data_IF_056431589559
#
_entry.id   IF_056431589559
#
_cell.length_a   1.000
_cell.length_b   1.000
_cell.length_c   1.000
_cell.angle_alpha   90.00
_cell.angle_beta   90.00
_cell.angle_gamma   90.00
#
_symmetry.space_group_name_H-M   'P 1'
#
loop_
_entity.id
_entity.type
_entity.pdbx_description
1 polymer ?
#
# COMPACT_ATOMS: atom_id res chain seq x y z
N UNK A 1 24.57 -34.67 29.89
CA UNK A 1 23.24 -34.20 29.25
C UNK A 1 23.84 -32.33 28.86
N UNK A 2 24.17 -32.27 27.89
CA UNK A 2 25.02 -31.31 27.56
C UNK A 2 25.07 -31.24 26.26
N UNK A 3 23.95 -31.34 25.07
CA UNK A 3 23.85 -30.93 23.35
C UNK A 3 23.38 -30.71 23.28
N UNK A 4 21.36 -30.26 23.88
CA UNK A 4 20.76 -29.66 23.50
C UNK A 4 20.84 -27.94 23.26
N UNK A 5 21.55 -27.55 23.92
CA UNK A 5 21.70 -26.06 24.00
C UNK A 5 22.56 -24.98 23.17
N UNK A 6 23.00 -26.07 22.04
CA UNK A 6 23.88 -25.39 21.10
C UNK A 6 23.18 -25.10 19.71
N UNK A 7 22.29 -25.89 19.49
CA UNK A 7 21.18 -25.86 18.08
C UNK A 7 20.19 -24.87 18.05
N UNK A 8 19.59 -24.30 19.39
CA UNK A 8 18.98 -23.29 19.54
C UNK A 8 19.19 -21.90 19.01
N UNK A 9 20.81 -21.88 19.87
CA UNK A 9 21.52 -20.24 19.52
C UNK A 9 21.78 -19.95 17.71
N UNK A 10 22.01 -21.28 17.03
CA UNK A 10 22.34 -21.34 15.63
C UNK A 10 21.66 -21.11 15.04
N UNK A 11 20.08 -21.72 15.12
CA UNK A 11 18.77 -21.00 14.46
C UNK A 11 18.37 -20.05 14.72
N UNK A 12 18.56 -19.17 15.69
CA UNK A 12 17.82 -17.71 16.13
C UNK A 12 19.34 -16.56 15.57
N UNK A 13 20.32 -17.25 16.07
CA UNK A 13 21.19 -15.88 15.07
C UNK A 13 20.92 -16.33 13.40
N UNK A 14 21.01 -17.50 12.72
CA UNK A 14 20.74 -17.76 11.33
C UNK A 14 18.99 -17.03 11.20
N UNK A 15 17.99 -16.90 11.66
CA UNK A 15 17.13 -16.42 11.85
C UNK A 15 17.00 -14.28 11.35
N UNK A 16 17.57 -14.03 13.02
CA UNK A 16 17.50 -13.06 13.08
C UNK A 16 19.01 -12.60 11.89
N UNK A 17 19.70 -12.94 11.19
CA UNK A 17 20.68 -12.38 10.56
C UNK A 17 19.45 -12.59 8.91
N UNK A 18 19.02 -13.21 8.81
CA UNK A 18 17.90 -13.60 7.74
C UNK A 18 16.86 -12.34 8.02
N UNK A 19 16.54 -11.98 8.81
CA UNK A 19 15.40 -11.06 8.94
C UNK A 19 16.08 -9.62 8.88
N UNK A 20 17.32 -9.53 9.33
CA UNK A 20 17.90 -8.29 9.19
C UNK A 20 18.85 -8.25 7.67
N UNK A 21 18.77 -8.91 7.02
CA UNK A 21 19.60 -9.41 5.39
C UNK A 21 18.16 -8.70 4.77
N UNK A 22 17.17 -9.16 5.01
CA UNK A 22 15.42 -9.15 4.46
C UNK A 22 15.44 -7.30 4.55
N UNK A 23 15.13 -6.96 5.66
CA UNK A 23 15.11 -5.68 5.98
C UNK A 23 16.12 -5.11 6.01
N UNK A 24 17.78 -4.92 5.54
CA UNK A 24 18.25 -4.47 4.85
C UNK A 24 18.16 -4.30 2.71
N UNK A 25 17.50 -5.21 2.51
CA UNK A 25 17.55 -5.52 1.25
C UNK A 25 16.25 -4.40 0.95
N UNK A 26 15.01 -4.96 1.68
CA UNK A 26 13.99 -3.56 1.26
C UNK A 26 14.24 -2.49 1.53
N UNK A 27 14.99 -2.20 2.23
CA UNK A 27 15.47 -0.77 2.63
C UNK A 27 16.62 0.05 1.76
N UNK A 28 16.90 -0.48 0.36
CA UNK A 28 17.76 -0.07 -0.23
C UNK A 28 16.96 0.36 -1.07
N UNK A 29 17.55 2.05 -1.92
CA UNK A 29 17.08 2.53 -3.13
C UNK A 29 17.00 1.70 -4.47
N UNK A 30 18.32 1.58 -4.41
CA UNK A 30 19.11 1.03 -5.47
C UNK A 30 19.50 -0.49 -5.20
N UNK A 31 18.99 -1.19 -6.62
CA UNK A 31 19.07 -2.80 -6.69
C UNK A 31 20.81 -3.47 -6.29
N UNK A 32 21.61 -3.45 -5.52
CA UNK A 32 22.98 -3.43 -5.31
C UNK A 32 23.75 -2.65 -4.16
N UNK A 33 23.16 -1.63 -4.57
CA UNK A 33 23.85 -0.64 -3.53
C UNK A 33 23.58 -0.43 -2.29
N UNK A 34 24.40 -0.56 -1.04
CA UNK A 34 23.61 -0.41 0.40
C UNK A 34 23.59 1.34 0.48
N UNK A 35 22.26 1.02 1.23
CA UNK A 35 21.66 2.21 1.43
C UNK A 35 22.68 2.69 3.08
N UNK A 36 22.80 4.18 3.38
CA UNK A 36 23.11 4.70 5.00
C UNK A 36 21.64 4.75 5.61
N UNK A 37 20.25 4.19 5.07
CA UNK A 37 19.12 4.65 6.18
C UNK A 37 19.32 4.20 6.58
N UNK A 38 18.55 4.43 7.98
CA UNK A 38 18.46 3.41 9.48
C UNK A 38 17.25 2.15 8.89
N UNK A 39 17.17 0.75 9.16
CA UNK A 39 16.30 0.25 9.64
C UNK A 39 14.73 0.87 10.22
N UNK A 40 14.31 1.66 10.96
CA UNK A 40 13.58 2.47 11.37
C UNK A 40 12.69 3.00 10.68
N UNK A 41 13.74 3.88 9.20
CA UNK A 41 12.59 4.15 8.70
C UNK A 41 11.56 3.36 7.69
N UNK A 42 11.56 1.73 8.12
CA UNK A 42 11.05 0.87 7.44
C UNK A 42 9.33 1.23 7.64
N UNK A 43 9.43 1.52 9.30
CA UNK A 43 7.89 1.72 9.88
C UNK A 43 7.94 3.24 10.17
N UNK A 44 8.72 4.34 10.12
CA UNK A 44 8.67 5.75 10.47
C UNK A 44 7.90 6.48 9.56
N UNK A 45 7.09 6.85 10.34
CA UNK A 45 6.44 8.38 9.48
C UNK A 45 6.82 9.71 9.38
N UNK A 46 8.14 9.48 9.63
CA UNK A 46 8.79 11.15 8.96
C UNK A 46 9.06 11.54 7.84
N UNK A 47 8.99 12.78 7.82
CA UNK A 47 9.40 12.91 5.99
C UNK A 47 10.20 12.29 5.34
N UNK A 48 11.26 12.86 6.43
CA UNK A 48 12.31 11.79 5.62
C UNK A 48 12.07 10.69 5.11
N UNK A 49 11.76 9.45 5.65
CA UNK A 49 11.45 8.10 5.52
C UNK A 49 10.22 7.63 4.65
N UNK A 50 9.10 8.73 4.58
CA UNK A 50 8.39 8.90 3.25
C UNK A 50 9.46 9.21 2.07
N UNK A 51 9.89 10.11 1.81
CA UNK A 51 11.18 10.49 0.61
C UNK A 51 12.05 9.19 0.09
N UNK A 52 12.34 8.77 1.07
CA UNK A 52 13.36 7.43 1.13
C UNK A 52 12.97 6.25 0.12
N UNK A 53 11.20 6.09 0.81
CA UNK A 53 10.27 5.05 0.36
C UNK A 53 10.06 5.55 -0.74
N UNK A 54 9.38 6.97 -1.16
CA UNK A 54 9.09 6.75 -2.33
C UNK A 54 10.04 6.78 -3.53
N UNK A 55 11.37 7.32 -3.06
CA UNK A 55 12.57 7.43 -4.27
C UNK A 55 12.68 5.71 -4.48
N UNK A 56 13.17 5.08 -2.96
CA UNK A 56 12.82 3.85 -3.83
C UNK A 56 12.02 2.82 -4.95
N UNK A 57 10.51 3.36 -4.74
CA UNK A 57 9.67 2.97 -5.52
C UNK A 57 9.95 3.36 -7.04
N UNK A 58 10.23 5.09 -6.82
CA UNK A 58 10.21 5.03 -8.39
C UNK A 58 11.54 4.36 -8.93
N UNK A 59 12.50 4.24 -8.55
CA UNK A 59 13.83 3.67 -9.05
C UNK A 59 13.32 2.31 -9.02
N UNK A 60 12.82 0.94 -8.29
CA UNK A 60 12.02 0.32 -8.99
C UNK A 60 11.23 -0.15 -9.67
N UNK A 61 10.41 0.94 -9.86
CA UNK A 61 9.46 1.29 -10.57
C UNK A 61 10.62 1.38 -12.38
N UNK A 62 11.34 2.11 -12.82
CA UNK A 62 12.55 2.50 -13.64
C UNK A 62 13.01 1.01 -13.84
N UNK A 63 13.85 0.26 -12.71
CA UNK A 63 14.12 -1.03 -13.02
C UNK A 63 13.31 -2.33 -13.97
N UNK A 64 12.25 -1.92 -12.97
CA UNK A 64 10.99 -3.10 -13.52
C UNK A 64 10.40 -2.92 -15.19
N UNK A 65 10.59 -1.32 -15.62
CA UNK A 65 10.29 -1.17 -16.62
C UNK A 65 11.55 -1.86 -17.97
N UNK A 66 12.53 -1.68 -17.04
CA UNK A 66 14.23 -1.77 -18.30
C UNK A 66 14.40 -3.61 -18.44
N UNK A 67 13.91 -4.35 -17.26
CA UNK A 67 13.94 -5.73 -17.84
C UNK A 67 13.88 -6.42 -18.99
N UNK A 68 13.14 -5.96 -19.49
CA UNK A 68 12.79 -6.27 -20.97
C UNK A 68 13.39 -5.57 -21.97
N UNK A 69 14.53 -4.61 -21.73
CA UNK A 69 14.42 -3.33 -22.99
C UNK A 69 16.18 -3.76 -22.46
N UNK A 70 17.05 -5.17 -22.47
CA UNK A 70 18.47 -5.61 -22.23
C UNK A 70 18.97 -5.30 -23.67
N UNK A 71 18.67 -5.05 -25.18
CA UNK A 71 19.68 -3.94 -26.09
C UNK A 71 19.48 -2.60 -25.81
N UNK A 72 19.65 -2.34 -25.20
CA UNK A 72 19.72 -0.51 -25.32
C UNK A 72 20.10 -0.34 -24.71
N UNK A 73 21.53 -0.17 -24.90
CA UNK A 73 22.50 0.24 -23.71
C UNK A 73 22.51 1.72 -23.60
N UNK A 74 22.21 2.47 -24.48
CA UNK A 74 21.78 4.12 -24.07
C UNK A 74 21.24 4.46 -22.70
N UNK A 75 19.90 3.93 -22.76
CA UNK A 75 18.84 3.93 -21.55
C UNK A 75 19.83 3.42 -20.44
N UNK A 76 20.55 2.34 -20.15
CA UNK A 76 21.32 1.37 -18.60
C UNK A 76 22.53 3.00 -18.35
N UNK A 77 23.09 3.20 -19.46
CA UNK A 77 23.52 4.58 -18.81
C UNK A 77 23.15 5.39 -17.82
N UNK A 78 21.78 6.16 -18.47
CA UNK A 78 20.91 7.23 -17.78
C UNK A 78 20.23 6.88 -16.76
N UNK A 79 20.20 5.47 -16.49
CA UNK A 79 19.23 4.70 -15.09
C UNK A 79 20.38 4.56 -14.01
N UNK A 80 21.83 4.17 -14.57
CA UNK A 80 22.90 4.35 -13.47
C UNK A 80 23.02 5.76 -12.71
N UNK A 81 23.24 6.99 -13.96
CA UNK A 81 23.72 7.78 -13.51
C UNK A 81 22.36 8.64 -12.48
N UNK A 82 20.81 8.36 -12.76
CA UNK A 82 19.80 8.54 -12.10
C UNK A 82 20.02 7.52 -10.64
N UNK A 83 20.26 6.70 -10.79
CA UNK A 83 20.77 5.85 -9.56
C UNK A 83 21.85 5.92 -7.99
N UNK A 84 22.74 6.73 -9.26
CA UNK A 84 24.30 7.59 -8.75
C UNK A 84 23.26 9.18 -7.83
N UNK A 85 22.44 9.74 -8.34
CA UNK A 85 21.70 10.64 -8.23
C UNK A 85 21.04 10.18 -6.77
N UNK A 86 20.09 9.49 -6.95
CA UNK A 86 19.22 8.87 -6.04
C UNK A 86 19.93 8.42 -4.74
N UNK A 87 21.30 7.83 -4.98
CA UNK A 87 22.25 7.31 -3.82
C UNK A 87 22.76 8.44 -2.77
N UNK A 88 23.06 9.68 -3.81
CA UNK A 88 23.51 10.87 -3.07
C UNK A 88 22.08 11.79 -2.18
N UNK A 89 21.38 11.55 -3.24
CA UNK A 89 19.81 12.44 -2.01
C UNK A 89 19.83 11.52 -0.66
N UNK A 90 19.66 10.41 -1.16
CA UNK A 90 19.50 9.36 0.04
C UNK A 90 20.30 9.47 0.92
N UNK A 91 22.15 9.44 1.18
CA UNK A 91 22.75 10.61 1.77
C UNK A 91 22.18 11.42 2.88
N UNK A 92 22.12 12.65 1.51
CA UNK A 92 21.59 13.80 2.24
C UNK A 92 20.40 13.24 2.98
N UNK A 93 19.41 13.25 2.61
CA UNK A 93 18.41 13.09 3.56
C UNK A 93 18.84 12.24 5.33
N UNK A 94 19.97 11.41 5.51
CA UNK A 94 19.88 10.92 6.44
C UNK A 94 20.85 11.75 7.56
N UNK A 95 21.93 12.72 6.62
CA UNK A 95 22.71 13.79 7.28
C UNK A 95 21.34 14.96 7.38
N UNK A 96 20.24 14.44 6.79
CA UNK A 96 19.63 16.07 7.48
C UNK A 96 18.31 15.37 8.65
N UNK A 97 17.90 13.54 8.78
CA UNK A 97 17.73 13.49 9.86
C UNK A 97 18.46 13.61 11.25
N UNK A 98 19.70 13.84 10.66
CA UNK A 98 20.14 14.19 12.25
C UNK A 98 20.76 15.53 12.82
N UNK A 99 19.95 16.40 11.55
CA UNK A 99 19.92 17.90 12.04
C UNK A 99 19.13 18.53 12.45
N UNK A 100 19.36 19.33 13.30
CA UNK A 100 18.34 20.11 14.44
C UNK A 100 17.41 20.84 13.58
N UNK A 101 15.93 20.74 14.59
CA UNK A 101 14.66 20.66 14.05
C UNK A 101 14.74 22.17 13.22
N UNK A 102 15.07 23.24 13.29
CA UNK A 102 14.76 24.50 12.38
C UNK A 102 15.16 24.29 11.22
N UNK A 103 16.93 23.74 11.22
CA UNK A 103 17.23 23.64 9.63
C UNK A 103 16.91 22.11 9.05
N UNK A 104 16.97 21.23 10.10
CA UNK A 104 15.94 20.26 8.97
C UNK A 104 14.74 20.27 7.88
N UNK A 105 13.55 21.37 8.69
CA UNK A 105 12.48 21.00 7.71
C UNK A 105 13.15 22.32 6.33
N UNK A 106 13.78 23.35 6.22
CA UNK A 106 14.32 23.97 5.26
C UNK A 106 15.02 23.06 4.36
N UNK A 107 16.01 22.19 5.03
CA UNK A 107 16.65 21.30 3.87
C UNK A 107 16.12 19.93 3.37
N UNK A 108 14.73 20.23 4.12
CA UNK A 108 13.72 19.12 3.82
C UNK A 108 12.71 19.29 2.44
N UNK A 109 12.72 21.01 2.83
CA UNK A 109 11.85 21.16 1.42
C UNK A 109 12.59 21.27 0.53
N UNK A 110 13.88 21.43 0.66
CA UNK A 110 15.12 21.64 -0.60
C UNK A 110 15.25 20.00 -1.49
N UNK A 111 15.33 19.43 -0.60
CA UNK A 111 15.45 17.68 -1.11
C UNK A 111 14.53 16.90 -1.56
N UNK A 112 12.69 17.55 -1.11
CA UNK A 112 11.60 17.32 -1.91
C UNK A 112 11.67 17.80 -3.60
N UNK A 113 12.23 19.20 -3.65
CA UNK A 113 12.07 19.36 -4.87
C UNK A 113 12.99 18.47 -6.01
N UNK A 114 14.66 18.52 -5.46
CA UNK A 114 15.36 17.52 -6.02
C UNK A 114 14.49 15.95 -6.16
N UNK A 115 14.20 15.70 -5.16
CA UNK A 115 13.27 14.09 -5.37
C UNK A 115 12.46 14.55 -6.78
N UNK A 116 11.75 15.41 -6.67
CA UNK A 116 10.61 15.64 -7.82
C UNK A 116 11.40 15.89 -9.07
N UNK A 117 12.44 16.34 -9.10
CA UNK A 117 13.19 16.40 -10.08
C UNK A 117 13.78 14.92 -10.65
N UNK A 118 14.33 14.03 -10.00
CA UNK A 118 14.72 12.70 -9.78
C UNK A 118 13.59 11.93 -10.60
N UNK A 119 12.16 12.31 -10.29
CA UNK A 119 11.17 11.80 -10.17
C UNK A 119 10.24 12.24 -12.00
N UNK A 120 10.42 13.26 -12.34
CA UNK A 120 10.25 13.88 -13.45
C UNK A 120 11.37 13.19 -14.68
N UNK A 121 12.55 13.26 -14.44
CA UNK A 121 13.83 12.28 -15.08
C UNK A 121 13.25 10.73 -15.53
N UNK A 122 13.00 10.03 -14.00
CA UNK A 122 12.26 8.82 -14.07
C UNK A 122 11.00 8.09 -15.26
N UNK A 123 10.18 9.40 -15.00
CA UNK A 123 9.30 9.15 -15.47
C UNK A 123 9.42 9.43 -16.95
N UNK A 124 10.31 10.17 -17.55
CA UNK A 124 10.76 10.49 -19.08
C UNK A 124 11.77 9.26 -19.24
N UNK A 125 12.30 8.61 -18.57
CA UNK A 125 13.27 7.29 -18.83
C UNK A 125 11.96 6.18 -19.39
N UNK A 126 11.07 5.80 -18.43
CA UNK A 126 9.58 4.78 -18.04
C UNK A 126 9.32 4.97 -19.26
N UNK A 127 8.69 6.66 -19.68
CA UNK A 127 7.96 6.74 -20.94
C UNK A 127 8.69 6.18 -21.99
N UNK A 128 10.40 6.35 -22.45
CA UNK A 128 10.67 6.70 -23.37
C UNK A 128 11.06 4.92 -23.35
N UNK A 129 11.79 3.64 -22.39
CA UNK A 129 11.80 2.61 -22.55
C UNK A 129 10.23 2.18 -22.72
N UNK A 130 8.97 2.37 -22.55
CA UNK A 130 7.83 1.62 -22.56
C UNK A 130 7.18 2.13 -24.66
N UNK A 131 7.82 2.97 -24.52
CA UNK A 131 7.46 3.88 -26.28
C UNK A 131 8.76 3.14 -26.75
N UNK A 132 9.54 2.43 -26.91
CA UNK A 132 10.66 1.62 -27.24
C UNK A 132 10.36 0.44 -27.25
N UNK A 133 9.62 0.01 -26.17
CA UNK A 133 8.73 -1.56 -26.39
C UNK A 133 7.72 -2.05 -26.99
N UNK A 134 7.36 -1.09 -27.84
CA UNK A 134 5.69 -1.18 -28.22
C UNK A 134 4.93 -0.68 -27.22
N UNK A 135 4.87 -0.96 -26.23
CA UNK A 135 3.54 -0.72 -25.04
C UNK A 135 2.93 0.55 -25.30
N UNK A 136 2.53 0.90 -25.94
CA UNK A 136 1.47 1.83 -26.36
C UNK A 136 0.35 1.72 -25.41
N UNK A 137 0.36 2.85 -23.99
CA UNK A 137 -0.88 2.27 -23.42
C UNK A 137 -2.20 1.74 -24.31
N UNK A 138 -2.18 0.73 -23.89
CA UNK A 138 -3.53 0.14 -24.64
C UNK A 138 -5.02 0.77 -23.72
N UNK A 139 -5.62 1.56 -24.16
CA UNK A 139 -6.82 1.90 -23.42
C UNK A 139 -7.95 1.35 -24.13
N UNK A 140 -7.91 -0.43 -24.61
CA UNK A 140 -8.33 -1.47 -24.44
C UNK A 140 -8.33 -2.30 -23.70
N UNK A 141 -7.04 -2.39 -22.73
CA UNK A 141 -7.07 -2.97 -21.79
C UNK A 141 -7.71 -2.68 -20.12
N UNK A 142 -7.88 -1.33 -20.48
CA UNK A 142 -8.60 -0.91 -19.34
C UNK A 142 -10.19 -0.93 -19.47
N UNK A 143 -10.28 -0.51 -20.81
CA UNK A 143 -12.00 -0.75 -21.50
C UNK A 143 -12.35 -2.19 -21.49
N UNK A 144 -11.38 -3.39 -21.35
CA UNK A 144 -12.11 -4.59 -20.54
C UNK A 144 -12.01 -4.83 -19.44
N UNK A 145 -11.11 -4.11 -18.51
CA UNK A 145 -11.83 -3.91 -17.22
C UNK A 145 -12.91 -3.30 -16.73
N UNK A 146 -13.15 -1.59 -17.38
CA UNK A 146 -14.55 -1.50 -16.97
C UNK A 146 -15.58 -2.32 -17.29
N UNK A 147 -15.85 -2.69 -18.54
CA UNK A 147 -16.45 -3.64 -19.45
C UNK A 147 -16.65 -5.14 -17.85
N UNK A 148 -15.75 -5.70 -17.50
CA UNK A 148 -15.79 -6.43 -16.24
C UNK A 148 -16.90 -5.55 -15.33
N UNK A 149 -16.25 -5.01 -14.56
CA UNK A 149 -17.14 -3.75 -13.66
C UNK A 149 -18.45 -3.78 -13.51
N UNK A 150 -18.75 -3.18 -14.77
CA UNK A 150 -20.05 -3.01 -15.30
C UNK A 150 -20.32 -3.77 -15.45
N UNK A 151 -20.60 -5.17 -15.87
CA UNK A 151 -21.04 -6.68 -16.05
C UNK A 151 -21.29 -7.28 -14.30
N UNK A 152 -20.23 -6.88 -13.50
CA UNK A 152 -20.35 -7.03 -11.84
C UNK A 152 -21.88 -5.96 -11.29
N UNK A 153 -21.52 -5.05 -11.92
CA UNK A 153 -22.57 -4.19 -11.00
C UNK A 153 -24.14 -4.17 -11.54
N UNK A 154 -24.17 -5.11 -13.05
CA UNK A 154 -25.53 -5.35 -13.50
C UNK A 154 -25.81 -6.43 -13.01
N UNK A 155 -25.21 -7.53 -12.75
CA UNK A 155 -25.55 -8.58 -12.09
C UNK A 155 -25.49 -8.31 -10.31
N UNK A 156 -24.86 -7.89 -9.83
CA UNK A 156 -25.68 -7.23 -7.90
C UNK A 156 -26.93 -6.61 -8.45
N UNK A 157 -27.41 -5.64 -9.56
CA UNK A 157 -28.00 -5.33 -9.64
C UNK A 157 -29.14 -5.92 -9.83
N UNK A 158 -29.34 -6.83 -10.33
CA UNK A 158 -30.23 -8.31 -11.20
C UNK A 158 -30.32 -8.60 -9.65
N UNK A 159 -29.13 -9.17 -9.13
CA UNK A 159 -29.89 -10.16 -8.09
C UNK A 159 -30.16 -9.47 -6.07
N UNK A 160 -29.91 -7.53 -6.41
CA UNK A 160 -31.01 -7.01 -5.66
C UNK A 160 -31.86 -6.93 -6.04
N UNK A 161 -32.40 -6.93 -7.33
CA UNK A 161 -33.95 -6.75 -7.69
C UNK A 161 -34.70 -8.14 -7.42
N UNK A 162 -34.18 -9.52 -7.72
CA UNK A 162 -34.58 -10.87 -7.58
C UNK A 162 -34.74 -10.83 -6.03
N UNK A 163 -33.86 -10.37 -4.68
CA UNK A 163 -34.12 -10.31 -3.34
C UNK A 163 -35.42 -9.19 -3.00
N UNK A 164 -35.38 -7.96 -3.49
CA UNK A 164 -36.75 -7.44 -3.35
C UNK A 164 -38.07 -7.95 -4.28
N UNK A 165 -37.98 -8.75 -5.17
CA UNK A 165 -39.19 -9.37 -6.16
C UNK A 165 -39.84 -10.69 -5.13
N UNK A 166 -38.36 -11.27 -4.30
CA UNK A 166 -38.33 -12.63 -3.86
C UNK A 166 -39.02 -12.00 -2.04
N UNK A 167 -38.90 -10.67 -1.83
CA UNK A 167 -39.20 -10.28 -0.48
C UNK A 167 -40.18 -10.72 -0.01
N UNK A 168 -40.19 -11.66 1.26
CA UNK A 168 -41.07 -12.90 1.30
C UNK A 168 -42.61 -11.78 1.53
N UNK A 169 -42.87 -12.76 1.03
CA UNK A 169 -44.78 -12.13 0.62
C UNK A 169 -45.07 -12.77 2.54
N UNK A 170 -45.59 -11.20 3.21
CA UNK A 170 -45.82 -11.68 4.46
C UNK A 170 -47.34 -12.30 4.69
N UNK A 171 -47.68 -12.88 3.83
CA UNK A 171 -49.25 -13.84 3.92
C UNK A 171 -48.81 -15.85 3.34
N UNK A 172 -47.65 -15.74 3.31
CA UNK A 172 -47.07 -17.31 3.44
C UNK A 172 -46.48 -17.79 4.41
N UNK A 173 -45.61 -16.68 4.89
CA UNK A 173 -45.07 -17.64 6.68
C UNK A 173 -46.89 -17.62 7.61
N UNK A 174 -47.77 -16.94 7.39
CA UNK A 174 -48.44 -17.13 8.19
C UNK A 174 -49.45 -18.21 7.91
N UNK A 175 -49.46 -18.56 6.60
CA UNK A 175 -49.96 -19.89 6.59
C UNK A 175 -49.63 -21.21 7.09
N UNK A 176 -48.45 -21.36 7.00
CA UNK A 176 -47.62 -22.36 7.48
C UNK A 176 -47.78 -22.93 8.82
N UNK A 177 -48.11 -22.08 9.49
CA UNK A 177 -47.92 -22.23 11.13
C UNK A 177 -49.68 -21.39 11.91
N UNK A 178 -50.24 -21.82 11.65
CA UNK A 178 -52.05 -21.50 11.91
C UNK A 178 -53.22 -22.74 11.90
N UNK A 179 -52.34 -23.88 13.18
CA UNK A 179 -53.85 -24.37 13.65
C UNK A 179 -53.69 -24.67 14.76
N UNK A 180 -54.35 -24.16 16.37
CA UNK A 180 -53.33 -24.75 17.87
C UNK A 180 -53.32 -23.79 18.24
N UNK A 181 -54.47 -23.20 19.22
CA UNK A 181 -54.40 -22.12 19.76
C UNK A 181 -53.72 -22.65 21.28
N UNK A 182 -53.16 -21.55 21.78
CA UNK A 182 -52.64 -21.55 23.24
C UNK A 182 -52.55 -20.13 23.51
N UNK A 183 -53.24 -19.63 24.43
CA UNK A 183 -53.20 -17.81 24.86
C UNK A 183 -52.21 -17.95 26.01
N UNK A 184 -50.92 -17.75 25.69
CA UNK A 184 -50.10 -17.11 26.28
C UNK A 184 -49.93 -16.41 27.03
N UNK A 185 -50.12 -16.23 28.24
CA UNK A 185 -50.08 -14.93 29.10
C UNK A 185 -49.24 -14.15 28.74
N UNK A 186 -49.48 -12.38 28.78
CA UNK A 186 -48.24 -11.46 28.88
C UNK A 186 -47.77 -11.28 30.44
N UNK A 187 -46.50 -11.15 30.10
CA UNK A 187 -46.15 -10.58 31.43
C UNK A 187 -45.67 -8.77 31.02
N UNK A 188 -46.45 -8.08 31.63
CA UNK A 188 -46.39 -6.79 31.60
C UNK A 188 -45.06 -5.98 31.19
N UNK A 189 -44.55 -5.41 30.44
CA UNK A 189 -43.96 -4.46 29.88
C UNK A 189 -43.86 -3.41 30.48
N UNK A 190 -42.88 -3.18 31.48
CA UNK A 190 -42.28 -1.72 31.85
C UNK A 190 -42.24 -0.53 31.20
N UNK A 191 -42.96 0.51 31.71
CA UNK A 191 -42.86 1.88 30.62
C UNK A 191 -41.78 2.04 30.25
N UNK A 192 -41.48 2.83 29.07
CA UNK A 192 -40.26 3.56 28.53
C UNK A 192 -39.95 4.92 29.57
N UNK A 193 -38.53 4.88 29.62
CA UNK A 193 -38.17 5.61 30.11
C UNK A 193 -37.39 6.45 29.40
N UNK A 194 -38.32 7.47 29.22
CA UNK A 194 -38.10 8.76 28.72
C UNK A 194 -36.67 9.06 28.72
N UNK A 195 -35.67 9.37 27.70
CA UNK A 195 -34.21 9.92 27.83
C UNK A 195 -34.15 11.30 26.62
N UNK A 196 -35.05 11.93 26.88
CA UNK A 196 -34.59 13.45 26.06
C UNK A 196 -34.34 14.55 27.69
N UNK A 197 -32.94 14.24 27.69
CA UNK A 197 -32.16 15.31 28.12
C UNK A 197 -30.91 14.63 28.03
N UNK A 198 -30.19 15.77 27.42
CA UNK A 198 -29.38 17.32 27.67
C UNK A 198 -28.39 17.64 26.62
N UNK A 199 -28.85 18.10 26.20
CA UNK A 199 -27.79 19.42 25.33
C UNK A 199 -27.51 20.41 26.32
N UNK A 200 -26.24 20.95 26.18
CA UNK A 200 -25.48 21.73 26.98
C UNK A 200 -25.36 21.38 28.45
N UNK A 201 -24.13 21.55 28.98
CA UNK A 201 -23.47 23.13 29.27
C UNK A 201 -21.74 22.27 29.32
N UNK A 202 -20.66 23.16 28.77
CA UNK A 202 -19.60 24.27 29.39
C UNK A 202 -18.29 23.32 29.62
#
# INVERSE_FOLDING_TARGET
EAAIGAASAGTLGATTGYVLHTLRKRNRVVPGTRSPAPLSWLWSWRMAARLHRHLARTIHAVHACIVDSREQLGLMTMVKELEAHACAIDRQLVAVDQSPNPTRYRMLRELYAEVRQVDAVAERVIRMGRAWAGDEPSVRGLAGVSERLDALEAAMADLARLDRADGPTASEVGRVLGDGRQPVERPRRPPAADRRYRRFQR
#
